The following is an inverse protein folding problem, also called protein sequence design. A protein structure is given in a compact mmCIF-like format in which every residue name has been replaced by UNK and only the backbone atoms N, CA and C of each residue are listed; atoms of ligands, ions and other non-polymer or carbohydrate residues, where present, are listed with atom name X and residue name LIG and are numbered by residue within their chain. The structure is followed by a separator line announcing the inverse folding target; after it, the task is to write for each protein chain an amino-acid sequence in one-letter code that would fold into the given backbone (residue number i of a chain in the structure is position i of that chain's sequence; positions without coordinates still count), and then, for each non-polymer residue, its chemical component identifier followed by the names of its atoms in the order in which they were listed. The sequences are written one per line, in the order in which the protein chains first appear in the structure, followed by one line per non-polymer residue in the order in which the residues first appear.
data_IF_414061256200
#
_entry.id   IF_414061256200
#
_cell.length_a   1.000
_cell.length_b   1.000
_cell.length_c   1.000
_cell.angle_alpha   90.00
_cell.angle_beta   90.00
_cell.angle_gamma   90.00
#
_symmetry.space_group_name_H-M   'P 1'
#
loop_
_entity.id
_entity.type
_entity.pdbx_description
1 polymer ?
#
# COMPACT_ATOMS: atom_id res chain seq x y z
N UNK A 1 -11.13 -5.82 -15.06
CA UNK A 1 -10.46 -4.79 -13.58
C UNK A 1 -9.31 -3.99 -13.55
N UNK A 2 -9.51 -2.94 -13.90
CA UNK A 2 -8.06 -2.15 -14.26
C UNK A 2 -7.50 -1.83 -13.17
N UNK A 3 -6.29 -2.07 -12.92
CA UNK A 3 -5.38 -1.81 -11.47
C UNK A 3 -5.28 0.37 -11.93
N UNK A 4 -5.13 1.00 -10.61
CA UNK A 4 -5.67 2.29 -11.15
C UNK A 4 -4.12 3.38 -10.75
N UNK A 5 -3.99 3.66 -12.14
CA UNK A 5 -2.77 3.96 -12.90
C UNK A 5 -2.07 5.11 -11.48
N UNK A 6 -2.79 5.96 -10.73
CA UNK A 6 -2.26 7.10 -10.03
C UNK A 6 -2.27 6.40 -8.25
N UNK A 7 -2.74 5.22 -8.14
CA UNK A 7 -2.23 4.81 -6.74
C UNK A 7 -3.58 5.88 -5.51
N UNK A 8 -4.06 6.54 -6.02
CA UNK A 8 -5.06 7.21 -5.67
C UNK A 8 -6.74 7.22 -6.62
N UNK A 9 -7.58 6.71 -5.81
CA UNK A 9 -8.74 6.53 -6.45
C UNK A 9 -9.52 7.47 -7.35
N UNK A 10 -10.09 7.17 -8.41
CA UNK A 10 -10.42 7.63 -9.17
C UNK A 10 -12.18 6.80 -9.50
N UNK A 11 -12.89 7.80 -9.95
CA UNK A 11 -14.41 6.80 -10.11
C UNK A 11 -14.35 5.69 -11.36
N UNK A 12 -12.92 6.24 -11.58
CA UNK A 12 -12.50 4.79 -12.42
C UNK A 12 -12.02 3.36 -12.39
N UNK A 13 -11.35 3.34 -11.18
CA UNK A 13 -10.79 2.44 -10.71
C UNK A 13 -11.69 1.11 -10.20
N UNK A 14 -10.99 -0.01 -10.67
CA UNK A 14 -11.78 -0.98 -10.41
C UNK A 14 -11.06 -1.94 -8.84
N UNK A 15 -9.79 -1.27 -8.24
CA UNK A 15 -9.24 -1.50 -7.06
C UNK A 15 -9.14 -0.29 -6.07
N UNK A 16 -10.38 -0.71 -4.93
CA UNK A 16 -10.15 0.02 -4.08
C UNK A 16 -9.13 0.22 -3.06
N UNK A 17 -8.06 1.54 -3.52
CA UNK A 17 -6.88 2.15 -2.33
C UNK A 17 -8.17 2.28 -1.28
N UNK A 18 -7.74 2.47 0.25
CA UNK A 18 -8.12 3.34 1.36
C UNK A 18 -6.90 3.48 1.96
N UNK A 19 -6.42 4.97 1.21
CA UNK A 19 -4.99 5.47 2.06
C UNK A 19 -5.43 5.81 3.89
N UNK A 20 -5.11 5.12 4.92
CA UNK A 20 -5.37 6.17 5.99
C UNK A 20 -3.57 6.38 6.80
N UNK A 21 -2.78 6.23 6.35
CA UNK A 21 -1.64 6.96 6.75
C UNK A 21 -0.58 7.00 5.39
N UNK A 22 0.28 8.01 5.47
CA UNK A 22 1.49 8.46 4.83
C UNK A 22 2.88 8.86 5.52
N UNK A 23 3.50 8.34 5.14
CA UNK A 23 4.98 8.85 6.05
C UNK A 23 6.26 9.54 4.83
N UNK A 24 6.63 10.19 5.00
CA UNK A 24 7.47 10.75 4.28
C UNK A 24 8.69 10.12 5.05
N UNK A 25 9.76 9.48 4.54
CA UNK A 25 11.38 9.27 4.45
C UNK A 25 12.40 10.07 4.15
N UNK A 26 13.30 10.32 5.15
CA UNK A 26 14.75 10.49 4.87
C UNK A 26 14.99 10.87 3.38
N UNK A 27 15.02 9.46 2.96
CA UNK A 27 15.82 9.58 1.52
C UNK A 27 14.89 10.01 0.58
N UNK A 28 13.77 10.92 1.02
CA UNK A 28 13.09 11.20 -0.65
C UNK A 28 11.78 10.30 -0.76
N UNK A 29 11.78 8.61 0.18
CA UNK A 29 10.71 7.83 -0.37
C UNK A 29 9.70 8.32 0.62
N UNK A 30 8.20 7.39 0.10
CA UNK A 30 7.03 7.79 0.98
C UNK A 30 6.54 6.24 1.44
N UNK A 31 6.31 6.41 2.18
CA UNK A 31 5.15 5.19 3.20
C UNK A 31 3.29 5.55 2.74
N UNK A 32 3.14 4.52 2.33
CA UNK A 32 1.30 4.27 2.16
C UNK A 32 1.04 3.00 2.74
N UNK A 33 0.27 3.48 3.97
CA UNK A 33 -1.03 2.45 4.66
C UNK A 33 -2.24 2.70 3.96
N UNK A 34 -2.26 1.53 2.88
CA UNK A 34 -3.49 0.67 1.90
C UNK A 34 -4.38 -0.14 2.46
N UNK A 35 -5.31 -0.02 3.49
CA UNK A 35 -6.02 -0.33 3.85
C UNK A 35 -6.70 -1.55 3.72
N UNK A 36 -7.37 -1.16 2.70
CA UNK A 36 -8.48 -1.79 1.75
C UNK A 36 -7.38 -3.69 1.16
N UNK A 37 -6.31 -2.51 0.49
CA UNK A 37 -5.71 -3.59 -0.25
C UNK A 37 -4.42 -4.48 0.72
N UNK A 38 -4.92 -4.51 2.36
CA UNK A 38 -4.02 -4.81 3.14
C UNK A 38 -2.70 -4.63 3.08
N UNK A 39 -1.81 -3.30 2.76
CA UNK A 39 -0.57 -3.36 1.87
C UNK A 39 0.29 -2.03 2.53
N UNK A 40 1.31 -2.21 3.07
CA UNK A 40 1.74 -1.10 3.04
C UNK A 40 2.79 -0.94 1.82
N UNK A 41 2.74 0.32 1.55
CA UNK A 41 3.55 0.34 0.22
C UNK A 41 4.66 1.32 0.17
N UNK A 42 5.98 0.96 -0.68
CA UNK A 42 6.78 2.25 -0.74
C UNK A 42 7.02 2.73 -2.05
N UNK A 43 6.71 4.25 -2.28
CA UNK A 43 6.54 4.86 -3.34
C UNK A 43 8.24 5.71 -3.52
N UNK A 44 8.81 5.91 -4.66
CA UNK A 44 10.25 6.58 -4.70
C UNK A 44 9.52 8.29 -4.96
N UNK A 45 10.84 8.91 -5.11
CA UNK A 45 10.31 10.35 -5.06
C UNK A 45 9.62 10.59 -6.42
N UNK A 46 9.40 9.91 -7.76
CA UNK A 46 8.38 9.92 -8.80
C UNK A 46 7.42 9.49 -8.00
N UNK A 47 6.76 9.15 -6.71
CA UNK A 47 5.53 8.61 -6.76
C UNK A 47 5.34 6.95 -7.35
N UNK A 48 6.19 6.37 -7.81
CA UNK A 48 6.06 4.95 -8.49
C UNK A 48 6.18 4.16 -7.16
N UNK A 49 5.43 3.02 -7.04
CA UNK A 49 5.46 2.17 -6.28
C UNK A 49 6.64 1.05 -6.51
N UNK A 50 7.61 1.45 -5.78
CA UNK A 50 8.81 0.67 -5.50
C UNK A 50 9.06 -0.99 -5.18
N UNK A 51 8.44 -0.62 -3.58
CA UNK A 51 7.97 -2.46 -2.72
C UNK A 51 6.78 -2.27 -1.91
N UNK A 52 6.45 -3.08 -1.57
CA UNK A 52 4.82 -3.47 -0.69
C UNK A 52 5.42 -4.61 0.11
N UNK A 53 4.98 -4.07 0.97
CA UNK A 53 4.53 -5.69 2.24
C UNK A 53 2.81 -5.83 2.08
N UNK A 54 2.70 -6.73 2.12
CA UNK A 54 1.58 -7.45 2.64
C UNK A 54 1.13 -7.87 3.99
N UNK A 55 0.12 -7.13 4.60
CA UNK A 55 -0.31 -6.72 5.89
C UNK A 55 -1.20 -8.50 5.77
N UNK A 56 -1.00 -9.56 6.35
CA UNK A 56 -1.77 -10.26 6.58
C UNK A 56 -2.46 -10.58 8.16
N UNK A 57 -3.44 -10.25 8.53
CA UNK A 57 -3.82 -11.03 10.16
C UNK A 57 -3.52 -12.74 9.92
N UNK A 58 -2.75 -13.19 10.73
CA UNK A 58 -2.62 -14.83 11.22
C UNK A 58 -4.33 -15.11 11.54
N UNK A 59 -5.00 -15.53 10.79
CA UNK A 59 -6.28 -15.70 11.29
C UNK A 59 -6.37 -16.77 12.70
N UNK A 60 -4.95 -17.41 12.66
CA UNK A 60 -4.88 -18.40 14.11
C UNK A 60 -4.45 -18.29 15.23
N UNK A 61 -3.41 -16.97 15.34
CA UNK A 61 -3.02 -16.70 16.43
C UNK A 61 -3.66 -14.97 16.89
N UNK A 62 -4.23 -13.97 15.96
CA UNK A 62 -4.31 -12.95 15.68
C UNK A 62 -2.95 -11.83 16.13
N UNK A 63 -1.80 -12.17 15.33
CA UNK A 63 -0.55 -11.89 15.03
C UNK A 63 -1.10 -11.62 13.78
N UNK A 64 -0.32 -10.31 13.84
CA UNK A 64 0.07 -9.70 12.05
C UNK A 64 1.63 -10.30 11.74
N UNK A 65 1.06 -11.07 10.30
CA UNK A 65 2.37 -11.39 9.79
C UNK A 65 2.64 -10.76 8.28
N UNK A 66 4.01 -10.56 8.28
CA UNK A 66 4.35 -9.70 7.07
C UNK A 66 5.32 -10.65 5.94
N UNK A 67 5.19 -9.92 4.90
CA UNK A 67 5.72 -10.93 3.66
C UNK A 67 6.25 -10.34 2.80
N UNK A 68 7.38 -10.05 2.13
CA UNK A 68 7.53 -9.38 1.43
C UNK A 68 8.30 -10.07 0.23
N UNK A 69 7.54 -9.50 -1.44
CA UNK A 69 7.48 -9.93 -2.57
C UNK A 69 8.94 -9.32 -2.93
#
# INVERSE_FOLDING_TARGET
MGKSVHNVKMPSDSETCCITAVCALPNGQVLVADYFNKRVKLLNQQYHVVSHLDVRPDEATGHVSYHTH
#
